data_IF_340363677892
#
_entry.id   IF_340363677892
#
_cell.length_a   1.000
_cell.length_b   1.000
_cell.length_c   1.000
_cell.angle_alpha   90.00
_cell.angle_beta   90.00
_cell.angle_gamma   90.00
#
_symmetry.space_group_name_H-M   'P 1'
#
loop_
_entity.id
_entity.type
_entity.pdbx_description
1 polymer ?
#
# COMPACT_ATOMS: atom_id res chain seq x y z
N UNK A 1 44.27 -4.15 -3.53
CA UNK A 1 43.35 -3.54 -3.16
C UNK A 1 41.92 -3.40 -1.94
N UNK A 2 42.07 -3.27 -1.33
CA UNK A 2 41.33 -3.03 0.38
C UNK A 2 40.06 -2.75 -0.18
N UNK A 3 38.61 -3.27 -0.05
CA UNK A 3 37.21 -2.74 -0.18
C UNK A 3 37.08 -2.46 1.33
N UNK A 4 37.29 -0.76 1.50
CA UNK A 4 36.62 -0.23 2.59
C UNK A 4 35.17 -0.52 3.04
N UNK A 5 34.57 -1.63 3.54
CA UNK A 5 33.74 -1.81 4.24
C UNK A 5 33.47 -0.73 5.47
N UNK A 6 33.14 0.33 5.74
CA UNK A 6 32.46 0.99 6.71
C UNK A 6 31.99 -0.11 7.47
N UNK A 7 32.03 -0.13 8.61
CA UNK A 7 31.16 -1.11 9.79
C UNK A 7 29.87 -0.21 9.97
N UNK A 8 28.41 -1.13 9.96
CA UNK A 8 27.72 -0.27 9.93
C UNK A 8 27.52 0.02 11.53
N UNK A 9 27.32 1.35 11.57
CA UNK A 9 28.10 1.66 13.35
C UNK A 9 27.19 1.37 14.47
N UNK A 10 26.56 0.49 14.17
CA UNK A 10 25.34 0.15 15.13
C UNK A 10 24.23 1.02 15.29
N UNK A 11 23.41 -0.10 16.05
CA UNK A 11 21.59 0.69 16.71
C UNK A 11 22.11 2.07 17.91
N UNK A 12 23.28 1.97 18.08
CA UNK A 12 23.76 2.95 19.63
C UNK A 12 24.57 4.23 18.82
N UNK A 13 25.06 4.42 17.82
CA UNK A 13 25.16 5.84 16.95
C UNK A 13 23.94 6.05 16.29
N UNK A 14 23.51 5.36 15.51
CA UNK A 14 22.04 5.71 14.74
C UNK A 14 21.31 6.60 16.18
N UNK A 15 21.29 6.21 17.20
CA UNK A 15 20.12 6.74 18.59
C UNK A 15 20.80 8.50 18.91
N UNK A 16 22.13 8.59 18.31
CA UNK A 16 22.68 9.49 19.04
C UNK A 16 22.25 11.12 18.20
N UNK A 17 21.55 10.75 16.97
CA UNK A 17 21.54 11.55 15.87
C UNK A 17 19.76 11.66 15.35
N UNK A 18 19.13 10.68 16.25
CA UNK A 18 17.45 10.71 16.54
C UNK A 18 17.00 11.51 17.94
N UNK A 19 17.11 12.64 17.41
CA UNK A 19 16.42 13.59 18.82
C UNK A 19 14.63 13.44 18.81
N UNK A 20 14.28 12.67 18.27
CA UNK A 20 12.73 12.40 18.52
C UNK A 20 12.70 11.10 18.49
N UNK A 21 12.34 11.07 19.50
CA UNK A 21 11.65 10.19 20.47
C UNK A 21 10.37 9.75 20.18
N UNK A 22 9.62 9.03 19.43
CA UNK A 22 7.99 8.69 19.65
C UNK A 22 7.61 8.56 20.52
N UNK A 23 6.38 9.65 21.38
CA UNK A 23 6.07 9.42 22.79
C UNK A 23 5.80 8.48 22.78
N UNK A 24 5.68 7.89 24.55
CA UNK A 24 4.93 6.60 25.18
C UNK A 24 3.85 5.86 24.45
N UNK A 25 2.57 7.18 24.58
CA UNK A 25 1.50 7.14 23.64
C UNK A 25 1.45 6.96 22.26
N UNK A 26 2.00 7.49 21.55
CA UNK A 26 2.32 7.24 19.94
C UNK A 26 3.28 5.92 19.64
N UNK A 27 3.86 5.83 20.48
CA UNK A 27 4.44 4.40 20.39
C UNK A 27 3.78 2.84 21.11
N UNK A 28 2.47 3.06 21.60
CA UNK A 28 1.57 2.44 21.86
C UNK A 28 0.37 2.10 21.01
N UNK A 29 -0.05 3.24 20.04
CA UNK A 29 -0.87 3.09 18.81
C UNK A 29 -0.12 2.55 18.39
N UNK A 30 1.13 2.13 17.94
CA UNK A 30 1.32 1.77 16.52
C UNK A 30 1.90 0.45 16.98
N UNK A 31 1.32 -0.48 17.82
CA UNK A 31 1.01 -1.48 18.34
C UNK A 31 0.09 -1.94 18.56
N UNK A 32 -1.42 -1.14 18.52
CA UNK A 32 -2.13 -1.44 18.45
C UNK A 32 -2.79 -2.55 17.31
N UNK A 33 -3.99 -3.23 17.57
CA UNK A 33 -4.53 -4.30 16.28
C UNK A 33 -5.53 -3.18 15.62
N UNK A 34 -5.41 -3.23 14.18
CA UNK A 34 -6.37 -2.45 13.50
C UNK A 34 -8.00 -3.18 13.29
N UNK A 35 -8.64 -1.71 13.44
CA UNK A 35 -9.92 -2.18 14.02
C UNK A 35 -10.19 -2.29 12.32
N UNK A 36 -12.07 -2.47 12.44
CA UNK A 36 -12.78 -3.23 11.33
C UNK A 36 -13.42 -1.37 10.51
N UNK A 37 -13.12 -0.51 11.81
CA UNK A 37 -13.57 0.57 11.49
C UNK A 37 -12.39 1.65 10.84
N UNK A 38 -11.28 1.38 10.71
CA UNK A 38 -10.10 1.81 10.49
C UNK A 38 -10.18 1.36 8.92
N UNK A 39 -10.18 0.10 8.76
CA UNK A 39 -10.09 -0.76 7.60
C UNK A 39 -11.49 0.21 6.27
N UNK A 40 -12.63 -0.05 6.79
CA UNK A 40 -13.69 0.65 6.16
C UNK A 40 -13.22 1.72 5.91
N UNK A 41 -13.18 2.58 7.00
CA UNK A 41 -13.18 4.45 6.60
C UNK A 41 -11.55 4.44 5.54
N UNK A 42 -10.64 3.54 5.71
CA UNK A 42 -9.19 4.40 4.67
C UNK A 42 -10.15 3.44 3.54
N UNK A 43 -10.56 2.42 3.19
CA UNK A 43 -11.20 1.75 1.90
C UNK A 43 -12.29 3.07 1.23
N UNK A 44 -13.11 3.72 2.72
CA UNK A 44 -14.27 4.41 1.65
C UNK A 44 -13.42 5.72 1.33
N UNK A 45 -12.13 6.11 1.67
CA UNK A 45 -11.30 7.29 1.59
C UNK A 45 -11.07 7.21 0.28
N UNK A 46 -10.78 5.76 -0.25
CA UNK A 46 -10.29 5.90 -1.73
C UNK A 46 -11.22 6.87 -2.70
N UNK A 47 -10.51 7.41 -3.73
CA UNK A 47 -11.30 8.37 -4.77
C UNK A 47 -12.13 7.18 -5.72
N UNK A 48 -13.26 7.23 -5.80
CA UNK A 48 -14.21 6.01 -6.68
C UNK A 48 -13.95 6.22 -8.03
N UNK A 49 -13.52 7.73 -8.62
CA UNK A 49 -13.48 7.89 -9.75
C UNK A 49 -12.65 7.29 -10.83
N UNK A 50 -11.01 7.07 -9.91
CA UNK A 50 -10.14 6.63 -10.54
C UNK A 50 -10.72 5.25 -11.82
N UNK A 51 -9.81 4.80 -12.24
CA UNK A 51 -9.87 3.71 -13.52
C UNK A 51 -10.19 2.64 -12.96
N UNK A 52 -11.38 1.56 -13.45
CA UNK A 52 -11.53 0.49 -12.71
C UNK A 52 -10.64 -0.61 -12.90
N UNK A 53 -10.63 -1.41 -12.66
CA UNK A 53 -9.34 -2.73 -12.89
C UNK A 53 -10.05 -3.32 -13.88
N UNK A 54 -9.13 -4.59 -14.34
CA UNK A 54 -9.27 -5.42 -15.14
C UNK A 54 -10.69 -6.06 -15.25
N UNK A 55 -11.20 -5.93 -14.43
CA UNK A 55 -12.56 -6.80 -13.83
C UNK A 55 -13.39 -5.75 -14.53
N UNK A 56 -13.25 -4.90 -14.91
CA UNK A 56 -14.44 -3.77 -14.72
C UNK A 56 -15.07 -3.00 -14.19
N UNK A 57 -15.00 -3.27 -12.50
CA UNK A 57 -15.44 -2.54 -11.60
C UNK A 57 -14.45 -1.26 -11.30
N UNK A 58 -15.44 -0.29 -10.83
CA UNK A 58 -14.58 1.18 -10.13
C UNK A 58 -14.86 1.03 -8.80
N UNK A 59 -14.35 2.39 -7.94
CA UNK A 59 -14.44 2.44 -6.70
C UNK A 59 -16.02 2.70 -6.19
N UNK A 60 -16.78 2.90 -7.05
CA UNK A 60 -18.48 2.97 -7.02
C UNK A 60 -19.29 2.01 -6.74
N UNK A 61 -18.52 0.95 -7.71
CA UNK A 61 -19.08 -0.50 -7.39
C UNK A 61 -18.91 -0.67 -5.95
N UNK A 62 -17.69 -0.90 -5.79
CA UNK A 62 -16.90 -1.57 -4.14
C UNK A 62 -17.69 -0.63 -3.12
N UNK A 63 -17.86 0.68 -3.06
CA UNK A 63 -18.50 1.20 -2.19
C UNK A 63 -19.93 0.61 -2.29
N UNK A 64 -20.62 0.76 -3.05
CA UNK A 64 -22.22 0.50 -3.36
C UNK A 64 -22.27 -0.83 -2.45
N UNK A 65 -21.54 -1.76 -3.04
CA UNK A 65 -21.75 -3.35 -2.52
C UNK A 65 -20.83 -3.64 -1.24
N UNK A 66 -20.61 -2.73 -0.01
CA UNK A 66 -19.47 -2.65 0.75
C UNK A 66 -20.24 -3.63 1.92
N UNK A 67 -21.72 -3.54 1.52
CA UNK A 67 -22.69 -4.68 2.50
C UNK A 67 -22.62 -5.84 2.44
N UNK A 68 -21.98 -6.41 1.38
CA UNK A 68 -21.83 -7.66 0.76
C UNK A 68 -20.91 -8.37 0.80
N UNK A 69 -19.03 -7.21 0.11
CA UNK A 69 -17.83 -7.38 0.04
C UNK A 69 -17.07 -7.02 1.25
N UNK A 70 -17.46 -6.15 2.06
CA UNK A 70 -17.25 -5.71 2.84
C UNK A 70 -16.05 -6.57 3.92
N UNK A 71 -16.97 -7.46 4.87
CA UNK A 71 -17.06 -8.61 5.81
C UNK A 71 -15.55 -9.44 4.79
N UNK A 72 -15.47 -9.84 3.89
CA UNK A 72 -14.54 -10.84 3.19
C UNK A 72 -13.25 -9.72 3.18
N UNK A 73 -13.47 -8.39 2.83
CA UNK A 73 -12.56 -7.45 2.81
C UNK A 73 -11.75 -7.12 3.91
N UNK A 74 -12.67 -6.78 5.29
CA UNK A 74 -11.92 -6.88 6.42
C UNK A 74 -11.49 -7.97 7.22
N UNK A 75 -11.71 -9.28 6.93
CA UNK A 75 -11.27 -10.47 7.03
C UNK A 75 -9.49 -10.91 7.07
N UNK A 76 -9.86 -10.52 5.24
CA UNK A 76 -8.60 -10.75 4.66
C UNK A 76 -7.40 -9.65 4.91
N UNK A 77 -7.66 -8.19 5.25
CA UNK A 77 -7.11 -7.25 5.91
C UNK A 77 -6.23 -7.60 7.03
N UNK A 78 -7.23 -7.97 8.02
CA UNK A 78 -6.60 -8.71 9.40
C UNK A 78 -6.14 -10.00 9.39
N UNK A 79 -5.97 -10.64 8.66
CA UNK A 79 -5.18 -11.94 8.44
C UNK A 79 -3.96 -11.55 8.00
N UNK A 80 -4.18 -10.63 7.13
CA UNK A 80 -2.79 -10.00 6.46
C UNK A 80 -1.88 -9.20 8.13
N UNK A 81 -2.61 -8.47 8.35
CA UNK A 81 -1.80 -8.05 10.13
C UNK A 81 -1.55 -9.35 11.01
N UNK A 82 -2.15 -10.19 10.69
CA UNK A 82 -1.39 -11.22 11.72
C UNK A 82 -0.29 -12.07 11.22
N UNK A 83 -0.89 -12.36 9.96
CA UNK A 83 0.28 -13.28 9.33
C UNK A 83 0.91 -12.99 8.53
N UNK A 84 1.08 -11.85 7.93
CA UNK A 84 1.76 -11.15 7.13
C UNK A 84 2.58 -11.85 5.82
N UNK A 85 1.17 -12.34 5.63
CA UNK A 85 0.85 -12.97 3.98
C UNK A 85 -0.13 -12.57 3.45
N UNK A 86 -0.03 -11.75 2.46
CA UNK A 86 -1.75 -11.67 1.45
C UNK A 86 -1.33 -13.00 -0.14
N UNK A 87 -2.94 -13.31 -0.09
CA UNK A 87 -2.94 -14.13 -1.47
C UNK A 87 -2.15 -13.34 -2.64
N UNK A 88 -1.41 -14.52 -3.19
CA UNK A 88 -0.63 -13.62 -4.43
C UNK A 88 -1.62 -12.98 -5.78
N UNK A 89 -2.97 -13.67 -5.73
CA UNK A 89 -3.79 -13.54 -6.69
C UNK A 89 -4.05 -11.48 -6.25
N UNK A 90 -4.18 -11.05 -5.02
CA UNK A 90 -3.99 -9.97 -4.81
C UNK A 90 -3.35 -8.94 -4.84
N UNK A 91 -2.01 -9.29 -5.12
CA UNK A 91 -0.82 -8.68 -5.54
C UNK A 91 -1.08 -8.09 -7.27
N UNK A 92 -1.59 -9.05 -7.90
CA UNK A 92 -1.57 -8.75 -9.69
C UNK A 92 -2.39 -7.46 -9.93
N UNK A 93 -1.52 -6.46 -10.35
CA UNK A 93 -1.52 -5.41 -11.01
C UNK A 93 -1.24 -5.30 -12.51
N UNK A 94 -2.57 -4.65 -12.67
CA UNK A 94 -2.73 -4.13 -14.72
C UNK A 94 -1.88 -3.27 -15.17
N UNK A 95 -0.48 -3.25 -15.40
CA UNK A 95 -0.01 -2.06 -16.30
C UNK A 95 -0.84 -1.72 -17.55
N UNK A 96 -1.56 -0.31 -17.46
CA UNK A 96 -1.62 0.37 -18.23
C UNK A 96 -0.63 1.23 -18.73
N UNK A 97 -0.64 1.45 -20.62
CA UNK A 97 0.00 2.06 -21.29
C UNK A 97 -0.68 3.46 -21.57
N UNK A 98 0.00 4.44 -20.95
CA UNK A 98 -0.74 6.07 -21.19
C UNK A 98 0.11 6.60 -22.00
N UNK A 99 0.00 7.12 -23.54
CA UNK A 99 0.57 8.00 -24.47
C UNK A 99 1.79 9.14 -24.01
N UNK A 100 2.24 9.45 -24.28
CA UNK A 100 3.18 11.11 -23.73
C UNK A 100 3.17 11.48 -24.62
N UNK A 101 3.06 11.31 -26.35
CA UNK A 101 3.30 12.27 -27.63
C UNK A 101 2.25 11.36 -28.22
N UNK A 102 1.87 11.97 -29.48
CA UNK A 102 0.65 11.78 -30.74
C UNK A 102 1.91 10.71 -31.68
N UNK A 103 1.15 9.19 -31.82
CA UNK A 103 1.59 8.12 -32.50
C UNK A 103 3.08 7.64 -32.02
N UNK A 104 3.14 7.57 -30.41
CA UNK A 104 4.30 6.90 -30.53
C UNK A 104 4.69 5.43 -31.07
N UNK A 105 5.74 5.78 -31.42
CA UNK A 105 6.46 4.21 -31.66
C UNK A 105 7.41 3.57 -31.09
N UNK A 106 7.89 4.02 -29.99
CA UNK A 106 8.99 2.90 -28.34
C UNK A 106 8.05 3.01 -27.59
N UNK A 107 8.92 2.00 -26.72
CA UNK A 107 8.00 2.14 -25.46
C UNK A 107 8.70 2.77 -24.39
N UNK A 108 9.88 3.80 -24.61
CA UNK A 108 10.23 5.35 -24.00
C UNK A 108 8.88 6.31 -24.18
N UNK A 109 7.87 6.28 -25.10
CA UNK A 109 7.18 7.05 -25.56
C UNK A 109 5.69 7.05 -24.90
N UNK A 110 5.62 5.76 -23.99
CA UNK A 110 4.57 6.04 -23.23
C UNK A 110 5.26 5.84 -20.99
N UNK A 111 3.98 6.45 -20.80
CA UNK A 111 4.10 6.23 -18.89
C UNK A 111 2.81 4.77 -18.46
N UNK A 112 3.68 4.04 -18.21
CA UNK A 112 3.42 2.95 -17.20
C UNK A 112 2.66 3.52 -16.42
N UNK A 113 1.32 3.17 -16.18
CA UNK A 113 0.39 3.06 -15.14
C UNK A 113 -0.05 2.17 -14.34
N UNK A 114 -0.42 2.13 -13.08
CA UNK A 114 -1.00 1.04 -12.26
C UNK A 114 -2.16 1.44 -11.75
#
# INVERSE_FOLDING_TARGET
GSDHITPYPGKQELAKFIDKKLSLIHSQMLIEPITDDEIQATFLSINPDKAPGPDGFNGHFFRKTWHIVGPDVIEAIKEFFTSSKLLKALNSTAIALVPKVPNPSTVGDYRPIS
#
